data_IF_527391419056
#
_entry.id   IF_527391419056
#
_cell.length_a   1.000
_cell.length_b   1.000
_cell.length_c   1.000
_cell.angle_alpha   90.00
_cell.angle_beta   90.00
_cell.angle_gamma   90.00
#
_symmetry.space_group_name_H-M   'P 1'
#
loop_
_entity.id
_entity.type
_entity.pdbx_description
1 polymer ?
#
# COMPACT_ATOMS: atom_id res chain seq x y z
N UNK A 1 0.05 19.96 17.36
CA UNK A 1 -0.45 18.73 17.81
C UNK A 1 -0.99 18.65 19.10
N UNK A 2 -0.99 19.61 19.94
CA UNK A 2 -1.55 19.82 21.30
C UNK A 2 -2.94 20.53 20.73
N UNK A 3 -2.84 20.77 19.82
CA UNK A 3 -4.77 20.93 19.47
C UNK A 3 -5.31 19.78 18.63
N UNK A 4 -5.22 19.03 18.36
CA UNK A 4 -5.77 17.80 17.79
C UNK A 4 -6.66 17.43 19.06
N UNK A 5 -8.33 17.10 18.78
CA UNK A 5 -8.79 16.65 19.13
C UNK A 5 -9.00 15.56 19.78
N UNK A 6 -8.60 14.41 18.80
CA UNK A 6 -9.11 13.16 18.93
C UNK A 6 -7.48 13.13 19.69
N UNK A 7 -6.06 13.03 19.45
CA UNK A 7 -5.27 12.88 20.21
C UNK A 7 -5.61 13.46 22.02
N UNK A 8 -6.03 14.44 21.84
CA UNK A 8 -6.37 15.28 23.34
C UNK A 8 -7.79 14.16 23.90
N UNK A 9 -8.52 13.34 22.98
CA UNK A 9 -9.68 12.33 23.96
C UNK A 9 -8.63 11.27 23.66
N UNK A 10 -8.14 10.16 23.21
CA UNK A 10 -6.83 9.55 23.62
C UNK A 10 -6.12 9.78 24.90
N UNK A 11 -5.45 10.91 24.85
CA UNK A 11 -4.61 11.44 25.86
C UNK A 11 -5.60 11.30 27.84
N UNK A 12 -6.78 11.88 27.52
CA UNK A 12 -7.56 12.30 28.97
C UNK A 12 -8.22 10.50 28.94
N UNK A 13 -8.89 9.79 27.84
CA UNK A 13 -9.18 8.48 28.13
C UNK A 13 -8.40 7.51 29.01
N UNK A 14 -6.92 7.62 28.61
CA UNK A 14 -5.85 6.80 28.87
C UNK A 14 -5.32 7.13 30.23
N UNK A 15 -5.74 8.50 30.38
CA UNK A 15 -5.21 8.88 31.98
C UNK A 15 -6.58 8.45 32.91
N UNK A 16 -7.75 8.29 32.42
CA UNK A 16 -9.39 7.76 33.38
C UNK A 16 -9.12 6.27 33.68
N UNK A 17 -8.60 5.83 32.68
CA UNK A 17 -8.65 4.13 32.58
C UNK A 17 -6.91 3.76 33.04
N UNK A 18 -7.31 3.52 34.37
CA UNK A 18 -6.18 2.37 35.12
C UNK A 18 -5.23 1.12 34.05
N UNK A 19 -5.92 0.75 33.47
CA UNK A 19 -5.42 -0.40 32.78
C UNK A 19 -4.40 -0.52 31.65
N UNK A 20 -4.79 1.25 31.05
CA UNK A 20 -4.23 1.15 30.38
C UNK A 20 -2.86 2.21 30.86
N UNK A 21 -1.57 1.27 30.01
CA UNK A 21 -0.50 1.72 30.71
C UNK A 21 0.41 3.07 29.63
N UNK A 22 -0.08 2.74 28.40
CA UNK A 22 0.84 3.78 27.20
C UNK A 22 0.00 3.90 25.83
N UNK A 23 -0.31 5.25 25.90
CA UNK A 23 -0.83 5.17 23.87
C UNK A 23 0.26 5.57 23.20
N UNK A 24 0.49 5.00 22.04
CA UNK A 24 1.25 5.29 20.80
C UNK A 24 0.33 5.93 18.97
N UNK A 25 0.58 6.92 18.93
CA UNK A 25 0.04 6.98 17.94
C UNK A 25 1.40 6.45 16.50
N UNK A 26 0.84 6.52 15.93
CA UNK A 26 1.43 5.48 14.18
C UNK A 26 1.40 6.03 12.76
N UNK A 27 1.95 5.66 12.28
CA UNK A 27 1.39 5.94 10.70
C UNK A 27 1.50 7.20 10.17
N UNK A 28 0.90 7.48 9.25
CA UNK A 28 0.91 9.24 8.62
C UNK A 28 1.01 10.52 9.48
N UNK A 29 -0.07 10.03 10.49
CA UNK A 29 0.20 11.02 11.51
C UNK A 29 1.37 11.08 12.73
N UNK A 30 2.15 10.23 12.62
CA UNK A 30 3.49 10.36 13.18
C UNK A 30 4.45 10.84 12.40
N UNK A 31 4.43 10.40 11.07
CA UNK A 31 5.22 10.80 10.37
C UNK A 31 5.17 12.39 9.63
N UNK A 32 5.84 12.75 9.92
CA UNK A 32 6.04 14.51 9.25
C UNK A 32 6.76 15.26 8.51
N UNK A 33 6.87 13.75 7.59
CA UNK A 33 8.55 14.33 6.36
C UNK A 33 7.69 13.74 5.49
N UNK A 34 6.83 12.51 5.11
CA UNK A 34 6.23 12.39 3.87
C UNK A 34 4.79 12.27 3.83
N UNK A 35 4.32 12.12 4.86
CA UNK A 35 2.84 12.30 4.73
C UNK A 35 1.70 13.47 4.69
N UNK A 36 0.79 13.10 3.86
CA UNK A 36 -0.35 14.59 4.10
C UNK A 36 -1.13 14.17 5.21
N UNK A 37 -1.34 14.79 6.05
CA UNK A 37 -2.34 14.71 7.04
C UNK A 37 -3.72 15.89 6.68
N UNK A 38 -4.94 15.24 6.59
CA UNK A 38 -6.08 15.61 6.18
C UNK A 38 -7.02 15.31 7.05
N UNK A 39 -8.69 15.67 6.49
CA UNK A 39 -9.98 15.13 7.27
C UNK A 39 -9.73 14.10 7.64
N UNK A 40 -9.31 12.98 6.10
CA UNK A 40 -9.20 11.73 6.05
C UNK A 40 -8.43 10.45 6.46
N UNK A 41 -7.62 11.58 7.54
CA UNK A 41 -6.63 10.28 7.61
C UNK A 41 -6.61 10.05 9.05
N UNK A 42 -6.52 8.53 8.99
CA UNK A 42 -6.54 7.61 10.31
C UNK A 42 -6.10 7.90 11.27
N UNK A 43 -6.17 7.46 12.45
CA UNK A 43 -5.33 7.29 13.70
C UNK A 43 -4.86 6.12 14.26
N UNK A 44 -3.63 5.86 13.62
CA UNK A 44 -3.25 4.33 14.09
C UNK A 44 -2.54 4.49 15.34
N UNK A 45 -3.30 3.64 16.06
CA UNK A 45 -3.20 3.71 17.94
C UNK A 45 -2.66 2.49 18.37
N UNK A 46 -1.80 2.48 18.92
CA UNK A 46 -1.05 1.18 19.86
C UNK A 46 -1.61 1.74 21.54
N UNK A 47 -2.19 0.84 21.63
CA UNK A 47 -2.87 0.74 23.30
C UNK A 47 -2.12 -0.52 24.32
N UNK A 48 -1.23 -0.02 25.16
CA UNK A 48 -0.43 -0.93 25.87
C UNK A 48 -1.05 -1.01 27.46
N UNK A 49 -1.41 -1.84 27.22
CA UNK A 49 -2.45 -2.63 28.53
C UNK A 49 -2.22 -3.72 29.66
N UNK A 50 -2.31 -3.40 30.96
CA UNK A 50 -2.12 -4.70 32.03
C UNK A 50 -2.97 -6.20 31.61
N UNK A 51 -3.81 -5.74 31.19
CA UNK A 51 -5.11 -7.17 30.92
C UNK A 51 -5.57 -6.50 29.29
N UNK A 52 -6.10 -7.36 28.92
CA UNK A 52 -6.86 -7.75 27.15
C UNK A 52 -7.88 -7.63 27.83
N UNK A 53 -8.98 -8.04 28.94
CA UNK A 53 -10.73 -8.23 29.41
C UNK A 53 -10.91 -7.24 28.93
N UNK A 54 -10.75 -6.26 29.25
CA UNK A 54 -11.79 -4.98 29.14
C UNK A 54 -11.99 -4.58 27.98
N UNK A 55 -11.22 -4.86 26.80
CA UNK A 55 -11.15 -4.54 25.64
C UNK A 55 -11.74 -5.52 24.38
N UNK A 56 -12.05 -7.23 25.06
CA UNK A 56 -13.07 -7.56 24.88
C UNK A 56 -14.20 -7.55 24.91
N UNK A 57 -14.72 -6.53 25.12
CA UNK A 57 -16.02 -5.86 25.18
C UNK A 57 -15.48 -4.37 24.13
N UNK A 58 -16.86 -3.85 23.78
CA UNK A 58 -16.40 -2.60 23.39
C UNK A 58 -17.25 -1.59 24.28
N UNK A 59 -17.78 -1.02 25.38
CA UNK A 59 -18.28 -0.49 26.29
C UNK A 59 -17.24 0.95 26.42
N UNK A 60 -15.92 0.42 26.18
CA UNK A 60 -14.84 1.62 26.27
C UNK A 60 -14.99 2.80 25.38
N UNK A 61 -15.62 2.07 23.85
CA UNK A 61 -15.59 3.00 22.91
C UNK A 61 -16.34 4.41 22.58
N UNK A 62 -17.82 4.23 23.07
CA UNK A 62 -18.83 5.45 23.56
C UNK A 62 -17.73 7.16 24.07
N UNK A 63 -16.72 6.50 24.79
CA UNK A 63 -15.74 7.58 24.56
C UNK A 63 -15.77 8.56 23.94
N UNK A 64 -14.86 7.81 22.43
CA UNK A 64 -14.49 8.57 21.75
C UNK A 64 -16.01 8.65 20.55
N UNK A 65 -17.16 8.54 20.70
CA UNK A 65 -17.97 8.81 19.92
C UNK A 65 -18.96 8.01 20.08
N UNK A 66 -19.97 7.93 19.10
CA UNK A 66 -21.05 7.39 18.36
C UNK A 66 -20.59 6.38 17.05
N UNK A 67 -20.26 5.02 17.70
CA UNK A 67 -19.87 3.87 16.64
C UNK A 67 -20.90 4.13 15.17
N UNK A 68 -19.90 3.74 14.24
CA UNK A 68 -21.01 3.48 12.80
C UNK A 68 -20.46 2.34 12.31
N UNK A 69 -18.88 1.76 12.54
CA UNK A 69 -19.04 0.61 11.90
C UNK A 69 -18.00 0.53 12.42
N UNK A 70 -17.48 -1.35 12.97
CA UNK A 70 -15.94 -1.50 13.42
C UNK A 70 -15.69 -2.53 12.81
N UNK A 71 -14.16 -2.99 12.92
CA UNK A 71 -14.11 -4.94 12.68
C UNK A 71 -12.76 -5.04 13.67
N UNK A 72 -12.55 -6.36 13.89
CA UNK A 72 -13.14 -7.17 13.22
C UNK A 72 -14.71 -6.72 13.84
N UNK A 73 -15.79 -8.18 13.52
CA UNK A 73 -17.09 -7.78 13.99
C UNK A 73 -16.74 -8.06 15.94
N UNK A 74 -16.41 -8.69 16.40
CA UNK A 74 -16.04 -9.11 17.66
C UNK A 74 -14.37 -8.62 17.89
N UNK A 75 -13.86 -7.74 19.03
CA UNK A 75 -12.28 -8.26 18.63
C UNK A 75 -11.59 -9.41 19.07
N UNK A 76 -10.67 -9.52 18.01
CA UNK A 76 -10.03 -10.35 17.76
C UNK A 76 -8.54 -10.20 17.62
N UNK A 77 -7.97 -10.88 17.73
CA UNK A 77 -6.15 -10.51 17.67
C UNK A 77 -5.38 -10.88 16.46
N UNK A 78 -5.01 -9.97 15.36
CA UNK A 78 -4.15 -10.22 13.82
C UNK A 78 -2.72 -10.42 14.29
N UNK A 79 -2.32 -10.40 15.62
CA UNK A 79 -1.21 -10.32 16.00
C UNK A 79 -0.66 -11.26 17.02
N UNK A 80 -1.11 -12.85 17.33
CA UNK A 80 -1.22 -13.60 18.58
C UNK A 80 -1.69 -13.28 19.91
N UNK A 81 -1.75 -14.29 20.77
CA UNK A 81 -2.58 -14.07 21.95
C UNK A 81 -2.44 -12.80 22.78
N UNK A 82 -1.45 -11.98 22.79
CA UNK A 82 -1.34 -10.37 23.39
C UNK A 82 -1.90 -9.85 22.88
N UNK A 83 -2.51 -9.65 21.85
CA UNK A 83 -3.04 -8.71 21.24
C UNK A 83 -4.51 -8.52 20.59
N UNK A 84 -5.42 -7.60 20.62
CA UNK A 84 -6.43 -7.31 19.64
C UNK A 84 -6.80 -6.40 19.48
N UNK A 85 -7.08 -6.35 18.22
CA UNK A 85 -7.17 -6.04 17.00
C UNK A 85 -8.64 -5.22 17.14
N UNK A 86 -8.70 -3.95 17.21
CA UNK A 86 -10.39 -2.78 17.32
C UNK A 86 -10.32 -1.93 16.43
N UNK A 87 -10.79 -1.85 14.88
CA UNK A 87 -10.68 -0.08 14.05
C UNK A 87 -11.74 -0.14 13.97
N UNK A 88 -11.98 0.84 14.54
CA UNK A 88 -13.85 1.95 14.60
C UNK A 88 -13.59 3.27 13.75
N UNK A 89 -15.10 3.16 13.33
CA UNK A 89 -15.25 4.01 12.37
C UNK A 89 -16.69 5.18 13.23
N UNK A 90 -16.73 6.05 13.68
CA UNK A 90 -17.90 6.63 14.36
C UNK A 90 -18.63 7.89 13.35
N UNK A 91 -19.41 8.20 13.52
CA UNK A 91 -20.37 9.18 13.55
C UNK A 91 -20.06 10.22 12.59
N UNK A 92 -19.31 10.69 13.52
CA UNK A 92 -18.61 12.19 12.95
C UNK A 92 -17.06 12.01 11.61
N UNK A 93 -17.41 11.06 11.50
CA UNK A 93 -16.06 10.56 10.09
C UNK A 93 -14.99 9.98 11.09
N UNK A 94 -14.73 10.21 12.14
CA UNK A 94 -13.33 9.74 12.89
C UNK A 94 -12.88 8.30 12.87
N UNK A 95 -12.04 8.13 12.22
CA UNK A 95 -11.60 6.66 12.26
C UNK A 95 -10.54 6.72 12.87
N UNK A 96 -10.77 5.53 14.17
CA UNK A 96 -9.17 5.11 14.81
C UNK A 96 -9.10 3.63 15.06
N UNK A 97 -8.02 3.54 14.80
CA UNK A 97 -7.70 1.80 14.30
C UNK A 97 -6.79 1.21 15.63
N UNK A 98 -6.84 0.63 16.71
CA UNK A 98 -6.59 0.30 17.75
C UNK A 98 -5.95 -0.97 17.83
N UNK A 99 -4.75 -1.19 17.94
CA UNK A 99 -3.94 -2.07 18.29
C UNK A 99 -3.37 -2.56 19.74
N UNK A 100 -4.08 -3.22 20.31
CA UNK A 100 -4.32 -3.48 22.22
C UNK A 100 -3.52 -4.03 22.50
N UNK A 101 -1.96 -4.27 23.20
CA UNK A 101 -1.45 -5.22 23.69
C UNK A 101 -1.05 -4.99 25.16
N UNK A 102 -0.59 -6.70 25.60
CA UNK A 102 -0.05 -6.84 26.96
C UNK A 102 1.48 -6.91 26.74
N UNK A 103 1.95 -6.55 25.21
CA UNK A 103 3.51 -7.00 25.14
C UNK A 103 3.75 -4.96 25.49
N UNK A 104 4.25 -5.28 26.58
CA UNK A 104 5.89 -3.69 26.48
C UNK A 104 7.33 -4.03 25.99
N UNK A 105 7.14 -4.54 25.25
CA UNK A 105 8.92 -5.52 24.85
C UNK A 105 9.04 -4.58 23.73
N UNK A 106 7.99 -5.43 22.51
CA UNK A 106 8.19 -5.54 21.19
C UNK A 106 7.03 -4.35 20.85
N UNK A 107 7.22 -3.32 20.38
CA UNK A 107 6.75 -2.74 19.57
C UNK A 107 6.20 -3.32 17.98
N UNK A 108 4.67 -3.71 18.01
CA UNK A 108 3.95 -4.18 17.24
C UNK A 108 4.13 -3.79 15.53
N UNK A 109 4.72 -2.31 15.46
CA UNK A 109 4.92 -2.25 14.07
C UNK A 109 6.11 -1.49 13.32
N UNK A 110 6.04 -1.12 12.85
CA UNK A 110 7.14 -0.61 11.65
C UNK A 110 7.66 0.97 12.61
N UNK A 111 7.74 0.98 13.49
CA UNK A 111 8.17 1.81 14.44
C UNK A 111 9.27 2.66 13.41
N UNK A 112 10.01 2.27 12.68
CA UNK A 112 10.80 2.81 11.72
C UNK A 112 10.18 3.66 10.88
N UNK A 113 9.01 3.78 10.60
CA UNK A 113 8.45 4.92 10.08
C UNK A 113 8.37 6.39 10.59
N UNK A 114 8.31 5.92 12.18
CA UNK A 114 7.85 7.29 13.22
C UNK A 114 6.84 6.92 13.90
N UNK A 115 6.58 7.31 15.03
CA UNK A 115 5.72 7.04 16.00
C UNK A 115 5.92 8.10 16.94
N UNK A 116 4.66 8.43 17.66
CA UNK A 116 4.40 9.32 18.87
C UNK A 116 3.68 9.72 20.14
N UNK A 117 4.67 9.10 21.03
CA UNK A 117 4.05 8.58 22.27
C UNK A 117 3.14 9.83 22.89
N UNK A 118 1.31 9.21 22.90
CA UNK A 118 0.49 10.26 23.39
C UNK A 118 0.77 10.20 25.08
N UNK A 119 0.55 9.10 25.68
CA UNK A 119 1.15 8.80 26.77
C UNK A 119 1.67 7.58 27.15
N UNK A 120 2.63 7.61 28.35
CA UNK A 120 3.25 6.44 28.82
C UNK A 120 3.42 6.76 30.53
N UNK A 121 3.09 6.34 31.40
CA UNK A 121 2.64 5.64 32.73
C UNK A 121 3.62 5.62 33.27
N UNK A 122 4.54 4.34 32.72
CA UNK A 122 5.57 3.61 33.22
C UNK A 122 7.05 3.86 32.72
N UNK A 123 6.95 5.41 31.50
CA UNK A 123 8.08 5.25 30.98
C UNK A 123 9.07 4.52 30.10
N UNK A 124 8.37 2.96 30.23
CA UNK A 124 9.14 1.95 28.90
C UNK A 124 9.55 2.44 27.66
N UNK A 125 8.04 3.39 26.97
CA UNK A 125 8.53 3.87 25.91
C UNK A 125 9.61 4.57 25.34
N UNK A 126 10.81 4.95 26.43
CA UNK A 126 12.01 5.64 26.36
C UNK A 126 13.10 4.09 25.79
N UNK A 127 12.60 3.15 25.70
CA UNK A 127 13.28 2.24 25.26
C UNK A 127 13.20 1.33 23.78
N UNK A 128 11.99 2.46 23.05
CA UNK A 128 11.96 2.26 22.25
C UNK A 128 12.87 2.49 20.73
N UNK A 129 12.94 1.78 19.84
CA UNK A 129 13.87 1.56 18.85
C UNK A 129 13.83 3.42 18.19
N UNK A 130 14.63 4.15 17.67
CA UNK A 130 14.17 5.57 16.99
C UNK A 130 14.18 4.78 15.77
N UNK A 131 13.26 5.81 14.94
CA UNK A 131 13.01 5.42 13.98
C UNK A 131 14.32 5.72 12.52
N UNK A 132 14.32 5.21 11.83
CA UNK A 132 15.71 5.31 10.95
C UNK A 132 14.69 5.39 9.57
N UNK A 133 13.98 4.92 8.90
CA UNK A 133 13.55 5.27 7.82
C UNK A 133 13.72 4.22 6.72
N UNK A 134 14.71 3.46 6.89
CA UNK A 134 15.43 2.39 6.02
C UNK A 134 14.80 1.66 5.67
N UNK A 135 14.16 0.91 6.71
CA UNK A 135 13.54 -0.10 6.06
C UNK A 135 12.27 -0.65 4.69
N UNK A 136 12.03 0.59 4.19
CA UNK A 136 11.13 0.80 3.51
C UNK A 136 11.28 1.13 2.26
N UNK A 137 12.72 1.65 2.17
CA UNK A 137 13.46 1.95 0.48
C UNK A 137 12.94 0.95 0.11
N UNK A 138 13.24 1.78 -1.65
CA UNK A 138 13.21 0.64 -2.49
C UNK A 138 14.03 0.33 -2.58
N UNK A 139 14.27 -1.19 -2.96
CA UNK A 139 15.77 -2.38 -2.67
C UNK A 139 15.75 -2.21 -4.09
N UNK A 140 17.27 -2.21 -4.40
CA UNK A 140 17.94 -2.53 -5.94
C UNK A 140 17.50 -4.04 -6.14
N UNK A 141 17.31 -4.38 -7.07
CA UNK A 141 16.88 -5.96 -7.81
C UNK A 141 18.05 -6.39 -7.99
N UNK A 142 18.22 -7.27 -7.79
CA UNK A 142 19.13 -7.99 -8.53
C UNK A 142 18.88 -8.34 -10.04
N UNK A 143 19.88 -9.20 -10.95
CA UNK A 143 19.88 -9.71 -12.65
C UNK A 143 18.66 -9.97 -12.34
N UNK A 144 19.05 -11.61 -11.60
CA UNK A 144 17.69 -12.89 -11.64
C UNK A 144 16.39 -11.82 -11.38
N UNK A 145 15.99 -10.92 -10.63
CA UNK A 145 14.64 -10.69 -10.10
C UNK A 145 14.17 -9.75 -11.25
N UNK A 146 15.42 -9.32 -11.61
CA UNK A 146 14.89 -8.07 -12.70
C UNK A 146 14.20 -8.87 -14.14
N UNK A 147 15.08 -9.96 -14.10
CA UNK A 147 14.61 -10.53 -15.94
C UNK A 147 13.43 -11.71 -15.23
N UNK A 148 13.09 -11.93 -14.02
CA UNK A 148 12.32 -12.77 -13.83
C UNK A 148 11.24 -12.50 -13.90
N UNK A 149 11.10 -10.57 -13.34
CA UNK A 149 9.56 -10.08 -13.21
C UNK A 149 9.74 -9.55 -14.70
N UNK A 150 10.34 -8.84 -15.50
CA UNK A 150 10.01 -8.99 -16.97
C UNK A 150 9.78 -10.09 -17.85
N UNK A 151 10.07 -10.97 -17.64
CA UNK A 151 9.20 -12.44 -18.07
C UNK A 151 8.27 -12.73 -17.98
N UNK A 152 8.08 -12.20 -16.16
CA UNK A 152 6.49 -13.02 -15.60
C UNK A 152 5.70 -12.13 -16.26
N UNK A 153 5.98 -10.61 -16.12
CA UNK A 153 4.86 -9.77 -16.59
C UNK A 153 4.55 -10.01 -18.36
N UNK A 154 5.29 -10.40 -19.37
CA UNK A 154 4.54 -10.70 -20.50
C UNK A 154 3.79 -12.16 -20.31
N UNK A 155 4.56 -13.25 -19.49
CA UNK A 155 3.53 -14.75 -19.54
C UNK A 155 1.95 -14.16 -18.91
N UNK A 156 1.71 -12.91 -17.98
CA UNK A 156 0.86 -12.58 -17.78
C UNK A 156 -0.25 -12.22 -18.26
N UNK A 157 1.00 -10.94 -19.00
CA UNK A 157 0.00 -9.87 -20.13
C UNK A 157 -0.39 -10.62 -21.02
N UNK A 158 -0.31 -11.79 -21.63
CA UNK A 158 -1.26 -12.63 -22.27
C UNK A 158 -2.40 -13.32 -21.93
N UNK A 159 -3.12 -13.19 -21.07
CA UNK A 159 -4.26 -13.28 -20.36
C UNK A 159 -4.99 -12.05 -20.99
N UNK A 160 -4.96 -11.04 -20.63
CA UNK A 160 -5.79 -10.10 -21.16
C UNK A 160 -6.38 -10.24 -22.82
N UNK A 161 -5.57 -10.29 -23.47
CA UNK A 161 -6.33 -10.51 -25.19
C UNK A 161 -6.74 -11.72 -24.96
N UNK A 162 -6.39 -13.06 -24.46
CA UNK A 162 -7.40 -14.02 -24.28
C UNK A 162 -8.82 -14.43 -23.69
N UNK A 163 -8.91 -13.06 -22.75
CA UNK A 163 -9.95 -13.26 -22.01
C UNK A 163 -10.89 -11.85 -22.48
N UNK A 164 -10.33 -11.29 -22.99
CA UNK A 164 -10.88 -10.48 -24.24
C UNK A 164 -11.39 -10.64 -25.27
N UNK A 165 -11.11 -11.82 -25.97
CA UNK A 165 -11.52 -12.45 -26.85
C UNK A 165 -12.84 -13.30 -26.04
N UNK A 166 -12.99 -14.03 -25.21
CA UNK A 166 -13.45 -14.61 -24.58
C UNK A 166 -14.68 -13.80 -23.61
N UNK A 167 -15.06 -12.53 -23.92
CA UNK A 167 -15.82 -11.93 -23.27
C UNK A 167 -15.96 -11.63 -21.96
N UNK A 168 -14.82 -12.24 -21.12
CA UNK A 168 -15.19 -12.43 -19.63
C UNK A 168 -13.91 -11.17 -19.33
N UNK A 169 -15.07 -10.15 -18.75
CA UNK A 169 -14.74 -8.91 -18.25
C UNK A 169 -14.15 -8.65 -17.17
N UNK A 170 -14.85 -9.98 -16.10
CA UNK A 170 -14.39 -10.06 -14.91
C UNK A 170 -12.77 -10.83 -14.25
N UNK A 171 -12.64 -11.23 -14.82
CA UNK A 171 -11.15 -12.19 -15.28
C UNK A 171 -10.32 -11.60 -15.66
N UNK A 172 -10.91 -10.92 -16.99
CA UNK A 172 -9.91 -9.58 -17.58
C UNK A 172 -9.17 -8.38 -16.42
N UNK A 173 -10.40 -8.01 -15.89
CA UNK A 173 -10.22 -6.78 -14.90
C UNK A 173 -9.36 -7.32 -13.72
N UNK A 174 -9.65 -8.69 -13.31
CA UNK A 174 -8.85 -9.51 -11.77
C UNK A 174 -7.54 -9.53 -12.68
N UNK A 175 -7.00 -9.85 -13.83
CA UNK A 175 -5.61 -10.24 -14.22
C UNK A 175 -5.28 -8.84 -14.21
N UNK A 176 -5.67 -7.98 -15.37
CA UNK A 176 -4.95 -6.29 -15.49
C UNK A 176 -5.26 -5.62 -14.04
N UNK A 177 -5.50 -5.58 -13.03
CA UNK A 177 -5.69 -4.80 -11.87
C UNK A 177 -4.85 -5.55 -10.78
N UNK A 178 -5.07 -6.88 -10.46
CA UNK A 178 -4.44 -7.45 -9.73
C UNK A 178 -2.73 -8.25 -9.49
N UNK A 179 -2.78 -8.55 -10.89
CA UNK A 179 -1.47 -9.39 -11.21
C UNK A 179 -0.99 -8.15 -12.09
N UNK A 180 -1.55 -8.03 -13.68
CA UNK A 180 -0.24 -6.71 -14.09
C UNK A 180 0.01 -5.35 -13.58
N UNK A 181 -1.18 -5.16 -12.61
CA UNK A 181 -0.56 -3.34 -11.93
C UNK A 181 0.10 -3.68 -11.19
N UNK A 182 -0.42 -4.48 -9.61
CA UNK A 182 -0.12 -4.68 -8.83
C UNK A 182 0.90 -5.70 -8.39
N UNK A 183 1.06 -6.44 -9.10
CA UNK A 183 2.20 -7.81 -9.14
C UNK A 183 3.48 -7.17 -9.59
N UNK A 184 3.45 -6.67 -10.88
CA UNK A 184 4.40 -6.14 -11.91
C UNK A 184 4.49 -4.51 -12.10
N UNK A 185 3.76 -4.15 -12.59
CA UNK A 185 3.71 -2.65 -13.12
C UNK A 185 4.03 -1.91 -11.67
N UNK A 186 3.60 -1.45 -10.77
CA UNK A 186 4.02 -1.54 -9.44
C UNK A 186 5.06 -1.21 -9.24
N UNK A 187 5.95 -2.48 -9.01
CA UNK A 187 7.72 -3.05 -8.75
C UNK A 187 8.23 -2.29 -10.04
N UNK A 188 7.58 -2.47 -11.16
CA UNK A 188 8.88 -2.00 -11.84
C UNK A 188 9.14 -0.43 -11.98
N UNK A 189 7.79 0.30 -11.83
CA UNK A 189 7.51 2.02 -11.15
C UNK A 189 8.48 2.61 -10.09
N UNK A 190 8.47 1.47 -8.74
CA UNK A 190 9.35 1.76 -7.73
C UNK A 190 10.88 1.44 -8.01
N UNK A 191 11.05 0.85 -9.05
CA UNK A 191 12.32 0.12 -9.43
C UNK A 191 12.84 1.74 -10.02
N UNK A 192 12.33 1.81 -11.06
CA UNK A 192 12.46 3.25 -12.01
C UNK A 192 12.71 4.35 -10.98
N UNK A 193 12.08 4.13 -10.07
CA UNK A 193 12.06 5.44 -9.25
C UNK A 193 13.55 5.53 -8.07
N UNK A 194 13.80 4.50 -7.76
CA UNK A 194 14.61 3.52 -6.98
C UNK A 194 16.23 4.25 -7.89
N UNK A 195 16.08 3.70 -9.41
CA UNK A 195 17.17 3.82 -10.17
C UNK A 195 17.50 5.36 -10.84
N UNK A 196 16.93 6.53 -10.36
CA UNK A 196 17.11 7.84 -10.25
C UNK A 196 17.40 8.28 -9.08
N UNK A 197 17.34 7.92 -7.99
CA UNK A 197 17.11 8.19 -6.69
C UNK A 197 18.09 7.45 -5.87
N UNK A 198 19.04 6.73 -6.26
CA UNK A 198 20.89 5.71 -5.82
C UNK A 198 19.71 5.12 -4.63
N UNK A 199 19.07 4.55 -4.62
CA UNK A 199 17.86 3.48 -3.98
C UNK A 199 17.94 4.15 -2.53
N UNK A 200 17.14 5.22 -2.13
CA UNK A 200 17.22 5.94 -0.94
C UNK A 200 16.07 6.62 -0.81
N UNK A 201 15.12 6.35 -1.40
CA UNK A 201 13.74 6.97 -1.42
C UNK A 201 12.70 5.43 -1.00
N UNK A 202 11.49 6.11 -0.54
CA UNK A 202 10.51 5.23 -0.53
C UNK A 202 9.03 5.61 -1.24
N UNK A 203 8.33 5.20 -2.01
CA UNK A 203 7.03 5.60 -2.38
C UNK A 203 5.93 5.24 -1.73
N UNK A 204 6.08 4.64 -0.52
CA UNK A 204 4.90 4.64 0.01
C UNK A 204 4.15 3.54 0.16
N UNK A 205 3.28 2.39 0.91
CA UNK A 205 2.30 1.56 0.24
C UNK A 205 1.52 2.04 -0.84
N UNK A 206 1.43 0.83 -2.19
CA UNK A 206 1.23 1.38 -3.62
C UNK A 206 1.25 2.47 -4.18
N UNK A 207 2.41 3.03 -4.39
CA UNK A 207 2.96 3.66 -4.78
C UNK A 207 2.32 4.97 -4.98
N UNK A 208 1.65 5.57 -3.88
CA UNK A 208 1.10 6.80 -3.36
C UNK A 208 1.84 7.81 -3.39
N UNK A 209 3.12 7.95 -3.22
CA UNK A 209 4.15 9.19 -3.77
C UNK A 209 4.23 8.87 -5.01
N UNK A 210 3.97 8.09 -6.05
CA UNK A 210 4.59 8.22 -7.47
C UNK A 210 4.55 9.15 -7.75
N UNK A 211 3.24 10.25 -7.87
CA UNK A 211 3.36 11.86 -8.69
C UNK A 211 4.29 12.59 -8.29
N UNK A 212 5.40 12.20 -6.65
CA UNK A 212 6.35 13.40 -6.53
C UNK A 212 7.52 13.05 -6.96
N UNK A 213 8.04 11.93 -7.11
CA UNK A 213 9.05 11.18 -7.80
C UNK A 213 8.79 11.24 -9.28
N UNK A 214 7.78 11.16 -10.19
CA UNK A 214 8.00 11.15 -11.30
C UNK A 214 7.00 12.58 -11.99
N UNK A 215 8.21 12.70 -13.26
CA UNK A 215 7.62 14.10 -14.10
C UNK A 215 6.48 14.16 -14.90
N UNK A 216 6.23 14.60 -14.75
CA UNK A 216 4.38 14.83 -15.45
C UNK A 216 3.86 13.92 -17.14
N UNK A 217 5.03 13.91 -17.50
CA UNK A 217 5.03 13.31 -18.61
C UNK A 217 4.96 11.65 -18.57
N UNK A 218 5.80 10.74 -17.70
CA UNK A 218 5.42 9.89 -17.38
C UNK A 218 4.55 9.51 -16.26
N UNK A 219 4.44 10.25 -15.31
CA UNK A 219 2.79 10.49 -14.74
C UNK A 219 1.63 9.83 -15.61
N UNK A 220 1.05 10.98 -16.79
CA UNK A 220 0.37 11.00 -17.39
C UNK A 220 0.31 9.98 -18.64
N UNK A 221 1.22 9.61 -18.59
CA UNK A 221 1.30 8.20 -19.54
C UNK A 221 1.30 7.05 -18.49
N UNK A 222 1.13 7.11 -17.43
CA UNK A 222 1.10 5.32 -16.17
C UNK A 222 -0.43 6.28 -16.06
N UNK A 223 -1.31 6.96 -15.96
CA UNK A 223 -2.59 7.64 -15.91
C UNK A 223 -3.57 7.05 -17.36
N UNK A 224 -2.86 6.98 -18.25
CA UNK A 224 -3.41 6.29 -19.59
C UNK A 224 -3.69 4.71 -19.46
N UNK A 225 -3.24 3.91 -18.92
CA UNK A 225 -3.15 2.74 -18.13
C UNK A 225 -4.14 2.10 -17.87
N UNK A 226 -4.94 3.03 -17.06
CA UNK A 226 -6.00 2.74 -16.73
C UNK A 226 -7.28 2.45 -17.47
N UNK A 227 -8.48 1.72 -17.19
CA UNK A 227 -9.43 1.48 -17.89
C UNK A 227 -10.93 1.61 -17.23
N UNK A 228 -11.95 2.06 -17.76
CA UNK A 228 -13.20 1.48 -17.41
C UNK A 228 -13.66 0.16 -18.00
N UNK A 229 -14.97 0.02 -17.84
CA UNK A 229 -15.57 -1.29 -18.48
C UNK A 229 -15.60 -1.53 -20.23
N UNK A 230 -14.97 -0.06 -20.28
CA UNK A 230 -15.25 -0.73 -22.35
C UNK A 230 -13.98 -1.31 -23.09
N UNK A 231 -14.42 -2.09 -23.62
CA UNK A 231 -13.38 -3.12 -24.24
C UNK A 231 -12.52 -2.32 -24.81
N UNK A 232 -12.83 -1.47 -25.71
CA UNK A 232 -11.93 -0.77 -26.86
C UNK A 232 -10.93 0.35 -25.74
N UNK A 233 -11.11 0.33 -24.77
CA UNK A 233 -10.67 1.37 -23.81
C UNK A 233 -9.65 0.49 -22.84
N UNK A 234 -10.30 -0.36 -22.23
CA UNK A 234 -8.98 -1.78 -21.99
C UNK A 234 -8.04 -2.11 -23.41
N UNK A 235 -8.21 -2.29 -24.29
CA UNK A 235 -7.64 -2.88 -25.33
C UNK A 235 -6.65 -1.27 -25.53
N UNK A 236 -6.72 -0.30 -25.11
CA UNK A 236 -5.97 1.15 -25.21
C UNK A 236 -5.16 1.28 -24.04
N UNK A 237 -5.96 0.94 -22.77
CA UNK A 237 -4.85 0.88 -21.83
C UNK A 237 -3.54 0.15 -21.52
N UNK A 238 -4.23 -1.27 -22.03
CA UNK A 238 -2.83 -2.63 -22.16
C UNK A 238 -2.14 -2.44 -22.90
N UNK A 239 -2.31 -1.73 -23.97
CA UNK A 239 -1.19 -1.43 -25.08
C UNK A 239 -0.72 -0.10 -24.65
N UNK A 240 -1.22 0.97 -23.49
CA UNK A 240 -0.52 1.86 -22.94
C UNK A 240 0.32 1.44 -21.79
N UNK A 241 0.19 -0.15 -21.21
CA UNK A 241 0.77 -0.52 -19.69
C UNK A 241 1.95 -1.35 -20.60
N UNK A 242 1.84 -1.96 -21.33
CA UNK A 242 3.42 -2.60 -22.28
C UNK A 242 4.18 -1.97 -22.60
N UNK A 243 3.89 -0.46 -23.45
CA UNK A 243 4.55 0.51 -23.89
C UNK A 243 5.61 1.07 -22.13
N UNK A 244 4.46 1.74 -21.29
CA UNK A 244 5.62 2.27 -19.87
C UNK A 244 6.47 1.60 -19.63
N UNK A 245 5.79 0.10 -19.54
CA UNK A 245 6.40 -1.40 -18.67
C UNK A 245 7.37 -1.01 -19.47
N UNK A 246 7.38 -1.69 -20.47
CA UNK A 246 8.75 -1.51 -21.29
C UNK A 246 9.94 -0.83 -21.19
N UNK A 247 9.07 0.29 -21.26
CA UNK A 247 10.04 2.05 -21.27
C UNK A 247 11.18 1.92 -20.18
N UNK A 248 10.04 1.63 -19.03
CA UNK A 248 10.69 1.94 -17.46
C UNK A 248 11.82 0.71 -17.05
N UNK A 249 11.30 -0.70 -17.63
CA UNK A 249 12.29 -1.26 -17.49
C UNK A 249 13.26 -1.58 -18.20
N UNK A 250 13.64 -0.41 -19.60
CA UNK A 250 14.52 -0.39 -19.72
C UNK A 250 15.69 0.65 -19.70
N UNK A 251 15.07 1.71 -18.82
CA UNK A 251 15.99 2.46 -17.88
C UNK A 251 16.62 1.57 -16.92
N UNK A 252 15.65 0.98 -16.19
CA UNK A 252 16.21 -0.42 -15.09
C UNK A 252 17.18 -0.82 -15.46
N UNK A 253 17.33 -1.27 -16.04
CA UNK A 253 18.46 -2.71 -16.82
C UNK A 253 19.69 -1.48 -17.48
N UNK A 254 19.52 -0.10 -17.91
CA UNK A 254 20.45 0.37 -17.90
C UNK A 254 21.34 0.79 -16.64
N UNK A 255 20.41 1.28 -16.06
CA UNK A 255 20.58 2.29 -14.16
C UNK A 255 21.29 0.82 -13.76
N UNK A 256 21.04 0.05 -13.67
CA UNK A 256 21.76 -1.18 -12.97
C UNK A 256 22.81 -2.22 -14.09
N UNK A 257 22.81 -1.83 -15.36
CA UNK A 257 23.73 -2.54 -15.80
C UNK A 257 23.25 -3.81 -16.42
N UNK A 258 22.22 -4.64 -16.50
CA UNK A 258 21.62 -5.84 -16.36
C UNK A 258 21.53 -6.06 -18.47
N UNK A 259 21.62 -6.93 -19.12
CA UNK A 259 21.03 -7.22 -20.20
C UNK A 259 19.49 -6.92 -19.77
N UNK A 260 18.86 -6.60 -21.02
CA UNK A 260 17.38 -6.11 -21.03
C UNK A 260 17.12 -7.26 -22.58
N UNK A 261 15.94 -7.80 -22.58
CA UNK A 261 15.32 -9.22 -23.61
C UNK A 261 14.93 -8.63 -24.53
N UNK A 262 15.22 -7.36 -25.03
CA UNK A 262 14.77 -6.99 -26.45
C UNK A 262 14.12 -8.17 -27.69
N UNK A 263 14.72 -9.10 -28.02
CA UNK A 263 14.35 -9.89 -28.86
C UNK A 263 12.72 -10.52 -28.34
N UNK A 264 12.55 -10.97 -27.16
CA UNK A 264 11.66 -11.95 -26.09
C UNK A 264 10.21 -10.73 -26.20
N UNK A 265 10.60 -8.62 -25.85
CA UNK A 265 9.63 -8.04 -25.93
C UNK A 265 9.35 -7.80 -27.38
N UNK A 266 9.79 -7.70 -28.53
CA UNK A 266 9.46 -7.96 -30.22
C UNK A 266 8.30 -9.05 -30.32
N UNK A 267 8.83 -10.20 -30.18
CA UNK A 267 8.28 -11.13 -30.20
C UNK A 267 6.63 -11.35 -29.51
N UNK A 268 6.77 -10.63 -28.08
CA UNK A 268 5.46 -10.47 -27.44
C UNK A 268 4.41 -9.08 -27.98
N UNK A 269 5.23 -8.52 -28.32
CA UNK A 269 4.42 -6.80 -29.52
C UNK A 269 3.79 -7.15 -30.32
N UNK A 270 4.39 -8.11 -31.18
CA UNK A 270 4.02 -9.12 -32.15
C UNK A 270 2.55 -10.06 -31.77
N UNK A 271 2.78 -11.26 -30.59
CA UNK A 271 1.87 -11.15 -30.47
C UNK A 271 0.57 -10.55 -29.59
N UNK A 272 1.04 -9.66 -29.12
CA UNK A 272 -0.53 -9.18 -28.54
C UNK A 272 -1.14 -7.97 -29.96
N UNK A 273 -0.35 -7.58 -31.12
CA UNK A 273 -1.22 -7.08 -32.01
C UNK A 273 -1.77 -8.22 -32.83
N UNK A 274 -1.46 -9.24 -32.90
CA UNK A 274 -1.85 -10.23 -34.05
C UNK A 274 -3.27 -10.55 -32.70
N UNK A 275 -3.24 -10.87 -31.22
CA UNK A 275 -4.61 -11.48 -30.39
C UNK A 275 -5.41 -9.55 -30.90
N UNK A 276 -5.30 -9.00 -31.01
CA UNK A 276 -6.29 -7.51 -31.28
C UNK A 276 -7.27 -7.50 -32.33
N UNK A 277 -5.72 -8.15 -33.76
CA UNK A 277 -6.26 -8.06 -34.78
C UNK A 277 -7.53 -9.55 -35.03
N UNK A 278 -7.02 -10.70 -34.18
CA UNK A 278 -8.30 -11.57 -33.94
C UNK A 278 -9.81 -11.04 -33.56
N UNK A 279 -9.65 -10.56 -32.24
CA UNK A 279 -10.67 -9.37 -31.70
C UNK A 279 -11.67 -8.91 -32.57
N UNK A 280 -10.77 -7.87 -33.29
CA UNK A 280 -11.28 -6.86 -34.50
C UNK A 280 -12.40 -8.09 -35.25
N UNK A 281 -11.40 -8.72 -35.98
CA UNK A 281 -12.23 -9.73 -36.76
C UNK A 281 -13.68 -10.15 -36.00
N UNK A 282 -13.53 -10.65 -34.94
CA UNK A 282 -14.43 -11.34 -34.19
C UNK A 282 -15.97 -10.47 -34.22
N UNK A 283 -15.32 -9.23 -33.66
CA UNK A 283 -16.45 -8.60 -33.50
C UNK A 283 -17.03 -7.60 -34.45
N UNK A 284 -16.73 -8.35 -35.75
CA UNK A 284 -17.24 -7.29 -37.16
C UNK A 284 -18.38 -8.14 -37.70
N UNK A 285 -18.29 -9.23 -36.96
CA UNK A 285 -19.38 -10.33 -37.38
C UNK A 285 -20.61 -10.37 -36.96
#
# INVERSE_FOLDING_TARGET
>A
MNSDKVVNQLRKWAKFNDVVRAVVLTSSRSDNTNATVDQFSDYDVVVYVNSLDDFRNDDWLPFFGKILVKWPLKPESEFGENWLTRLVIFENRTRIDFQITTDTHTPPFDYDLGYLVIIDKDGFTKNFPKATKTKHLIQKPTQQEFLEMVNAFFWDATYIPKYLYREDLFYTNYMFEVDLRFSHFEKMIEWYIGSQHNWTVNTNVHGRLFPKYLDNVTWNNIKETFAGANTKDVWNAFFKLVKVFTSLARVVAEKCEYPYPKAQEKKMLHYFQKSKEMFDNKTSL
#
